data_IF_441456105148
#
_entry.id   IF_441456105148
#
_cell.length_a   1.000
_cell.length_b   1.000
_cell.length_c   1.000
_cell.angle_alpha   90.00
_cell.angle_beta   90.00
_cell.angle_gamma   90.00
#
_symmetry.space_group_name_H-M   'P 1'
#
loop_
_entity.id
_entity.type
_entity.pdbx_description
1 polymer ?
#
# COMPACT_ATOMS: atom_id res chain seq x y z
N UNK A 1 2.81 14.00 12.51
CA UNK A 1 2.63 13.10 14.05
C UNK A 1 3.67 13.27 14.76
N UNK A 2 3.49 14.14 15.52
CA UNK A 2 4.58 13.79 17.14
C UNK A 2 3.80 13.50 18.58
N UNK A 3 4.32 12.33 19.11
CA UNK A 3 4.10 12.06 20.47
C UNK A 3 5.17 11.66 21.29
N UNK A 4 5.17 11.59 22.15
CA UNK A 4 5.84 10.77 23.36
C UNK A 4 5.30 9.25 23.76
N UNK A 5 5.40 8.78 22.62
CA UNK A 5 4.97 7.39 22.53
C UNK A 5 5.65 5.96 24.07
N UNK A 6 4.74 5.91 24.82
CA UNK A 6 4.65 4.99 25.28
C UNK A 6 4.77 3.35 25.64
N UNK A 7 5.52 2.59 26.09
CA UNK A 7 5.24 1.53 25.84
C UNK A 7 4.55 1.10 26.37
N UNK A 8 3.96 -0.44 26.41
CA UNK A 8 2.86 -1.39 26.67
C UNK A 8 3.10 -1.53 28.36
N UNK A 9 2.28 -1.60 29.09
CA UNK A 9 2.70 -1.74 30.46
C UNK A 9 3.58 -0.92 31.82
N UNK A 10 4.16 -0.03 30.86
CA UNK A 10 5.06 1.11 31.70
C UNK A 10 4.30 1.73 33.16
N UNK A 11 5.05 2.37 33.65
CA UNK A 11 4.48 2.55 34.97
C UNK A 11 3.81 4.16 34.97
N UNK A 12 2.86 4.68 35.79
CA UNK A 12 2.04 5.83 35.62
C UNK A 12 2.64 7.03 35.65
N UNK A 13 3.99 6.95 36.32
CA UNK A 13 5.04 7.92 36.89
C UNK A 13 5.73 8.37 35.32
N UNK A 14 5.62 7.25 34.01
CA UNK A 14 6.18 7.41 32.88
C UNK A 14 4.77 8.25 31.96
N UNK A 15 3.81 7.36 32.30
CA UNK A 15 2.60 8.01 31.30
C UNK A 15 2.41 9.58 31.72
N UNK A 16 2.78 9.93 32.84
CA UNK A 16 2.30 11.30 33.41
C UNK A 16 3.25 12.38 33.00
N UNK A 17 4.35 11.89 32.59
CA UNK A 17 5.82 12.39 31.86
C UNK A 17 5.65 12.01 30.48
N UNK A 18 5.12 11.55 29.88
CA UNK A 18 4.55 11.62 28.53
C UNK A 18 3.62 12.21 28.16
N UNK A 19 2.40 12.10 28.70
CA UNK A 19 1.41 13.56 28.92
C UNK A 19 1.84 14.77 29.23
N UNK A 20 2.85 15.15 30.00
CA UNK A 20 3.28 16.61 30.16
C UNK A 20 3.94 16.70 29.09
N UNK A 21 4.31 16.26 28.22
CA UNK A 21 5.76 16.54 27.28
C UNK A 21 4.94 16.37 26.14
N UNK A 22 4.06 15.86 26.06
CA UNK A 22 2.82 15.99 24.74
C UNK A 22 2.18 17.32 25.03
N UNK A 23 1.76 17.15 25.75
CA UNK A 23 1.26 18.91 26.57
C UNK A 23 1.60 20.07 26.14
N UNK A 24 3.08 20.04 26.87
CA UNK A 24 3.86 21.10 26.19
C UNK A 24 4.07 21.32 25.20
N UNK A 25 4.33 20.24 24.05
CA UNK A 25 4.66 20.07 22.85
C UNK A 25 3.99 20.58 22.07
N UNK A 26 2.71 20.20 22.06
CA UNK A 26 1.26 20.45 21.18
C UNK A 26 0.92 22.19 21.32
N UNK A 27 1.26 22.45 22.63
CA UNK A 27 1.00 24.18 22.57
C UNK A 27 2.09 24.75 22.05
N UNK A 28 3.37 24.76 22.34
CA UNK A 28 4.49 24.96 21.37
C UNK A 28 4.38 25.19 19.94
N UNK A 29 3.84 23.96 19.22
CA UNK A 29 4.10 23.57 17.77
C UNK A 29 2.69 24.88 17.00
N UNK A 30 1.61 24.40 17.87
CA UNK A 30 1.05 25.51 17.74
C UNK A 30 1.12 27.04 17.28
N UNK A 31 2.14 27.29 18.82
CA UNK A 31 2.43 29.10 18.38
C UNK A 31 2.72 29.44 17.50
N UNK A 32 3.74 28.82 17.27
CA UNK A 32 4.82 28.64 15.62
C UNK A 32 3.43 28.81 14.60
N UNK A 33 3.90 30.37 13.77
CA UNK A 33 3.08 30.70 12.74
C UNK A 33 3.47 30.21 11.49
N UNK A 34 4.11 28.55 11.60
CA UNK A 34 5.07 27.43 10.78
C UNK A 34 3.99 27.04 9.51
N UNK A 35 2.85 27.12 9.64
CA UNK A 35 1.80 25.96 9.03
C UNK A 35 0.94 27.01 7.86
N UNK A 36 1.49 28.30 7.43
CA UNK A 36 0.96 28.59 6.42
C UNK A 36 0.54 27.27 5.27
N UNK A 37 -0.60 27.43 5.02
CA UNK A 37 -1.20 26.21 3.74
C UNK A 37 -1.01 24.63 4.27
N UNK A 38 -0.66 24.59 5.50
CA UNK A 38 -0.47 23.43 5.92
C UNK A 38 -1.46 23.12 7.57
N UNK A 39 -1.82 21.71 7.65
CA UNK A 39 -2.70 21.21 8.74
C UNK A 39 -1.94 20.47 9.87
N UNK A 40 -2.12 20.57 11.26
CA UNK A 40 -1.96 19.78 12.24
C UNK A 40 -2.49 18.51 12.49
N UNK A 41 -2.41 17.58 12.79
CA UNK A 41 -2.75 16.43 13.53
C UNK A 41 -1.65 16.55 14.66
N UNK A 42 -2.84 16.42 15.85
CA UNK A 42 -1.94 16.27 17.28
C UNK A 42 -2.24 14.55 17.92
N UNK A 43 -1.14 13.98 18.19
CA UNK A 43 -1.41 12.77 18.50
C UNK A 43 -2.29 12.83 20.50
N UNK A 44 -3.00 12.41 20.68
CA UNK A 44 -3.50 12.20 21.97
C UNK A 44 -2.68 10.74 22.90
N UNK A 45 -2.06 11.51 23.87
CA UNK A 45 -1.11 10.22 24.39
C UNK A 45 -1.76 9.76 25.60
N UNK A 46 -1.55 8.91 25.69
CA UNK A 46 -2.00 7.86 27.28
C UNK A 46 -1.81 6.93 27.71
N UNK A 47 -0.89 5.82 26.49
CA UNK A 47 -0.87 4.58 26.81
C UNK A 47 -1.45 3.71 26.83
N UNK A 48 -1.76 2.74 27.46
CA UNK A 48 -2.62 1.56 27.98
C UNK A 48 -3.60 2.01 29.08
N UNK A 49 -3.56 3.17 29.64
CA UNK A 49 -4.59 4.02 30.84
C UNK A 49 -5.52 5.01 29.92
N UNK A 50 -7.01 4.63 30.01
CA UNK A 50 -7.92 5.00 29.72
C UNK A 50 -7.87 6.74 30.42
N UNK A 51 -7.62 7.05 31.63
CA UNK A 51 -7.53 8.04 32.11
C UNK A 51 -6.88 9.55 31.76
N UNK A 52 -5.65 8.78 31.39
CA UNK A 52 -4.79 9.48 30.62
C UNK A 52 -4.80 10.13 29.90
N UNK A 53 -5.28 9.23 28.86
CA UNK A 53 -5.94 9.64 27.36
C UNK A 53 -7.17 10.69 27.75
N UNK A 54 -8.08 10.79 28.70
CA UNK A 54 -8.68 11.82 29.05
C UNK A 54 -8.52 13.18 29.58
N UNK A 55 -7.31 12.72 30.16
CA UNK A 55 -6.56 13.96 30.78
C UNK A 55 -5.71 15.19 29.50
N UNK A 56 -5.46 14.03 28.72
CA UNK A 56 -4.80 14.27 27.32
C UNK A 56 -5.47 15.25 26.87
N UNK A 57 -6.59 15.12 26.37
CA UNK A 57 -8.07 15.41 25.62
C UNK A 57 -8.61 16.47 26.41
N UNK A 58 -8.79 16.33 27.58
CA UNK A 58 -8.76 17.73 28.28
C UNK A 58 -7.96 19.08 28.52
N UNK A 59 -6.82 18.51 28.54
CA UNK A 59 -5.46 19.53 28.12
C UNK A 59 -5.30 20.17 26.84
N UNK A 60 -5.50 19.23 25.56
CA UNK A 60 -5.02 19.77 24.14
C UNK A 60 -6.49 20.27 23.46
N UNK A 61 -7.56 19.53 23.79
CA UNK A 61 -8.74 18.84 22.66
C UNK A 61 -9.63 20.34 22.34
N UNK A 62 -9.34 21.37 23.46
CA UNK A 62 -9.94 22.66 22.80
C UNK A 62 -9.08 23.87 21.93
N UNK A 63 -7.96 23.39 21.73
CA UNK A 63 -7.30 24.17 21.02
C UNK A 63 -7.59 24.91 19.63
N UNK A 64 -7.60 26.13 19.39
CA UNK A 64 -8.88 26.85 18.75
C UNK A 64 -7.78 26.47 16.89
N UNK A 65 -6.44 26.33 17.24
CA UNK A 65 -5.55 25.88 16.40
C UNK A 65 -5.73 24.62 15.72
N UNK A 66 -5.37 24.23 14.93
CA UNK A 66 -5.27 22.54 14.85
C UNK A 66 -6.41 21.65 14.11
N UNK A 67 -6.71 20.63 13.25
CA UNK A 67 -7.76 20.25 12.03
C UNK A 67 -8.09 18.93 12.75
N UNK A 68 -7.09 18.41 13.48
CA UNK A 68 -7.67 17.30 13.70
C UNK A 68 -6.44 16.36 14.79
N UNK A 69 -7.38 15.18 15.54
CA UNK A 69 -6.33 14.49 16.39
C UNK A 69 -6.54 13.24 16.55
N UNK A 70 -5.14 12.61 16.43
CA UNK A 70 -5.04 10.89 16.11
C UNK A 70 -4.74 10.05 17.99
N UNK A 71 -5.67 9.41 17.68
CA UNK A 71 -5.72 8.43 18.77
C UNK A 71 -5.23 7.16 18.47
N UNK A 72 -4.32 6.52 19.13
CA UNK A 72 -3.86 5.03 19.25
C UNK A 72 -4.65 3.70 20.06
N UNK A 73 -5.50 3.24 18.92
CA UNK A 73 -5.82 2.13 19.78
C UNK A 73 -5.57 0.85 19.90
N UNK A 74 -4.48 0.95 19.37
CA UNK A 74 -3.73 -0.54 19.33
C UNK A 74 -2.99 -1.06 20.80
N UNK A 75 -2.91 -0.38 21.84
CA UNK A 75 -3.15 -0.65 23.06
C UNK A 75 -4.00 -0.89 24.05
N UNK A 76 -5.46 -0.99 23.08
CA UNK A 76 -6.36 -1.65 23.63
C UNK A 76 -7.19 -2.54 23.00
N UNK A 77 -6.58 -2.28 21.71
CA UNK A 77 -7.13 -4.04 20.76
C UNK A 77 -5.75 -4.97 21.40
N UNK A 78 -6.28 -5.77 21.64
CA UNK A 78 -5.59 -6.99 22.50
C UNK A 78 -4.37 -7.68 21.13
N UNK A 79 -3.96 -7.55 20.20
CA UNK A 79 -3.12 -8.13 18.96
C UNK A 79 -2.12 -8.52 19.24
N UNK A 80 -1.65 -9.29 19.92
CA UNK A 80 -0.36 -10.27 20.12
C UNK A 80 0.51 -10.34 18.48
N UNK A 81 1.10 -9.27 18.27
CA UNK A 81 1.61 -9.43 17.16
C UNK A 81 2.82 -10.55 17.04
N UNK A 82 2.42 -11.64 17.09
CA UNK A 82 3.24 -12.17 17.10
C UNK A 82 3.69 -12.76 15.44
N UNK A 83 4.59 -12.28 15.06
CA UNK A 83 5.65 -12.55 13.80
C UNK A 83 5.54 -14.13 13.90
N UNK A 84 5.21 -14.71 13.13
CA UNK A 84 5.32 -16.50 13.06
C UNK A 84 6.85 -16.58 13.09
N UNK A 85 7.07 -17.15 14.09
CA UNK A 85 8.86 -17.61 13.62
C UNK A 85 9.06 -18.48 12.96
N UNK A 86 9.80 -18.30 11.64
CA UNK A 86 10.04 -19.50 10.70
C UNK A 86 10.37 -20.91 11.13
N UNK A 87 9.49 -21.46 11.14
CA UNK A 87 9.44 -22.99 11.84
C UNK A 87 10.36 -23.74 10.60
N UNK A 88 11.58 -23.90 10.80
CA UNK A 88 12.62 -24.52 9.85
C UNK A 88 11.90 -26.18 9.15
N UNK A 89 11.35 -26.19 8.09
CA UNK A 89 11.04 -27.19 7.57
C UNK A 89 12.38 -28.29 7.50
N UNK A 90 12.43 -29.04 8.68
CA UNK A 90 13.33 -30.44 8.46
C UNK A 90 13.20 -31.34 7.32
N UNK A 91 13.67 -31.30 5.92
CA UNK A 91 13.95 -32.25 5.06
C UNK A 91 13.98 -33.86 5.44
N UNK A 92 12.73 -34.15 5.46
CA UNK A 92 12.70 -35.82 5.59
C UNK A 92 13.46 -36.16 3.93
N UNK A 93 14.09 -37.02 4.74
CA UNK A 93 15.30 -37.67 3.51
C UNK A 93 14.58 -39.23 3.31
N UNK A 94 14.78 -39.30 1.50
CA UNK A 94 13.76 -40.77 1.29
C UNK A 94 15.12 -42.08 2.64
N UNK A 95 14.27 -42.85 3.00
CA UNK A 95 15.27 -44.11 3.06
C UNK A 95 13.91 -45.59 3.56
N UNK A 96 13.80 -46.36 2.75
CA UNK A 96 13.64 -47.54 2.54
C UNK A 96 12.36 -48.14 3.05
N UNK A 97 11.82 -48.83 2.16
CA UNK A 97 10.65 -50.00 2.08
C UNK A 97 10.86 -50.99 2.97
N UNK A 98 10.21 -51.24 3.68
CA UNK A 98 10.23 -52.96 3.91
C UNK A 98 8.46 -53.69 4.53
N UNK A 99 8.12 -54.53 4.24
CA UNK A 99 6.66 -55.02 4.59
C UNK A 99 6.67 -55.32 6.45
N UNK A 100 5.78 -55.08 7.03
CA UNK A 100 4.89 -55.94 7.53
C UNK A 100 3.45 -55.34 8.24
N UNK A 101 2.55 -56.64 7.65
CA UNK A 101 0.90 -56.59 7.99
C UNK A 101 0.89 -56.92 8.84
N UNK A 102 -0.22 -56.14 9.38
CA UNK A 102 -1.23 -56.23 10.32
C UNK A 102 -2.53 -55.55 9.93
N UNK A 103 -3.72 -56.65 10.27
CA UNK A 103 -4.64 -56.62 9.16
C UNK A 103 -5.89 -55.80 10.67
N UNK A 104 -7.23 -55.05 9.53
CA UNK A 104 -8.40 -54.49 9.88
C UNK A 104 -9.07 -55.69 11.04
N UNK A 105 -9.70 -54.40 11.78
CA UNK A 105 -11.16 -54.84 12.22
C UNK A 105 -12.26 -53.50 12.06
N UNK A 106 -13.09 -54.19 11.12
CA UNK A 106 -14.36 -52.98 11.10
C UNK A 106 -15.67 -53.22 12.46
N UNK A 107 -15.82 -52.34 12.49
CA UNK A 107 -17.46 -52.26 12.37
C UNK A 107 -18.54 -51.17 11.91
N UNK A 108 -19.08 -51.28 11.13
CA UNK A 108 -20.76 -50.52 10.56
C UNK A 108 -20.61 -49.18 10.22
N UNK A 109 -21.16 -49.11 8.94
CA UNK A 109 -22.48 -47.98 8.74
C UNK A 109 -23.14 -47.23 9.14
N UNK A 110 -23.61 -46.08 9.08
CA UNK A 110 -24.47 -45.67 8.62
C UNK A 110 -24.47 -44.25 9.15
N UNK A 111 -24.90 -43.44 7.93
CA UNK A 111 -25.44 -42.01 7.60
C UNK A 111 -25.20 -40.29 8.76
N UNK A 112 -25.27 -39.86 7.50
CA UNK A 112 -25.15 -38.47 7.56
C UNK A 112 -25.76 -37.86 8.90
N UNK A 113 -24.84 -36.70 9.41
CA UNK A 113 -25.31 -35.42 10.33
C UNK A 113 -24.19 -34.58 10.49
N UNK A 114 -24.68 -33.54 10.05
CA UNK A 114 -23.62 -32.61 10.09
C UNK A 114 -22.19 -31.93 10.49
N UNK A 115 -21.93 -31.44 8.95
CA UNK A 115 -20.85 -30.18 9.32
C UNK A 115 -20.97 -29.32 10.42
N UNK A 116 -19.87 -29.88 11.07
CA UNK A 116 -18.83 -28.95 12.01
C UNK A 116 -17.82 -28.88 12.33
N UNK A 117 -17.07 -28.33 11.45
CA UNK A 117 -16.24 -27.45 11.18
C UNK A 117 -15.23 -26.62 10.37
N UNK A 118 -15.93 -25.82 10.46
CA UNK A 118 -15.62 -24.55 10.50
C UNK A 118 -14.29 -24.36 11.38
N UNK A 119 -13.40 -24.52 10.26
CA UNK A 119 -12.05 -23.80 11.33
C UNK A 119 -12.43 -22.62 11.26
N UNK A 120 -12.57 -22.02 12.75
CA UNK A 120 -12.60 -20.55 13.27
C UNK A 120 -11.14 -19.94 12.39
N UNK A 121 -10.90 -19.81 11.80
CA UNK A 121 -9.75 -19.13 11.19
C UNK A 121 -9.65 -17.53 12.14
N UNK A 122 -9.01 -17.58 13.59
CA UNK A 122 -8.36 -16.42 13.35
C UNK A 122 -8.31 -15.64 12.94
N UNK A 123 -8.98 -14.64 12.57
CA UNK A 123 -9.16 -12.88 12.32
C UNK A 123 -9.74 -12.57 13.06
N UNK A 124 -10.12 -12.42 13.87
CA UNK A 124 -10.79 -11.36 14.67
C UNK A 124 -9.96 -11.09 15.99
N UNK A 125 -9.50 -10.09 15.75
CA UNK A 125 -8.88 -9.11 16.54
C UNK A 125 -9.86 -9.41 18.24
N UNK A 126 -9.51 -9.67 19.30
CA UNK A 126 -10.02 -9.21 20.75
C UNK A 126 -10.64 -7.70 20.93
N UNK A 127 -11.33 -6.99 19.66
CA UNK A 127 -11.36 -5.73 19.54
C UNK A 127 -12.79 -5.42 20.30
N UNK A 128 -12.12 -5.16 21.94
CA UNK A 128 -13.21 -5.09 22.82
C UNK A 128 -13.71 -3.65 22.37
N UNK A 129 -14.84 -4.11 21.96
CA UNK A 129 -16.17 -2.62 21.50
C UNK A 129 -16.29 -1.63 22.86
N UNK A 130 -16.31 -2.26 23.89
CA UNK A 130 -16.68 -1.60 25.20
C UNK A 130 -15.75 -1.24 26.09
N UNK A 131 -14.72 -1.52 26.13
CA UNK A 131 -13.22 -1.16 26.41
C UNK A 131 -13.25 0.24 25.04
N UNK A 132 -13.17 -0.26 24.07
CA UNK A 132 -12.92 0.99 22.91
C UNK A 132 -14.11 2.18 23.40
N UNK A 133 -15.48 1.89 23.39
CA UNK A 133 -16.38 3.15 23.46
C UNK A 133 -16.27 3.57 24.97
N UNK A 134 -15.76 2.80 26.23
CA UNK A 134 -15.51 3.86 27.14
C UNK A 134 -14.16 4.49 27.22
N UNK A 135 -13.28 3.93 26.51
CA UNK A 135 -12.20 4.59 26.28
C UNK A 135 -12.26 6.02 25.26
N UNK A 136 -13.32 6.00 24.60
CA UNK A 136 -13.36 7.31 23.41
C UNK A 136 -14.84 8.19 24.45
N UNK A 137 -15.82 7.12 25.29
CA UNK A 137 -16.73 8.75 25.69
C UNK A 137 -15.74 9.41 27.05
N UNK A 138 -14.65 8.81 27.75
CA UNK A 138 -13.93 10.23 28.19
C UNK A 138 -13.41 10.63 27.22
N UNK A 139 -12.76 10.65 26.07
CA UNK A 139 -11.81 11.31 25.19
C UNK A 139 -12.71 12.48 24.41
N UNK A 140 -13.91 12.00 24.26
CA UNK A 140 -14.57 12.58 22.63
C UNK A 140 -15.60 14.01 23.33
N UNK A 141 -16.23 14.24 24.83
CA UNK A 141 -16.35 15.58 25.03
C UNK A 141 -15.17 16.49 25.21
N UNK A 142 -13.52 16.23 25.08
CA UNK A 142 -12.89 17.29 25.73
C UNK A 142 -12.56 17.62 24.07
N UNK A 143 -12.72 16.60 23.02
CA UNK A 143 -12.82 17.35 21.51
C UNK A 143 -13.77 17.54 21.19
N UNK A 144 -13.49 19.13 20.39
CA UNK A 144 -14.58 19.94 19.51
C UNK A 144 -15.40 18.81 18.18
N UNK A 145 -16.54 19.03 17.87
CA UNK A 145 -17.12 18.12 16.58
C UNK A 145 -16.40 18.58 15.58
N UNK A 146 -16.03 19.87 15.28
CA UNK A 146 -15.07 20.72 14.34
C UNK A 146 -14.20 19.83 14.00
N UNK A 147 -13.50 18.99 14.94
CA UNK A 147 -12.26 18.41 14.80
C UNK A 147 -11.94 17.08 14.21
N UNK A 148 -11.30 17.31 13.06
CA UNK A 148 -11.30 15.57 12.62
C UNK A 148 -10.77 14.41 13.38
N UNK A 149 -11.30 13.35 14.02
CA UNK A 149 -11.00 12.26 14.67
C UNK A 149 -10.32 11.20 13.92
N UNK A 150 -8.93 10.62 14.31
CA UNK A 150 -7.75 9.75 13.41
C UNK A 150 -7.57 9.23 14.27
N UNK A 151 -7.40 7.20 14.10
CA UNK A 151 -6.98 6.26 14.36
C UNK A 151 -6.16 5.55 13.61
N UNK A 152 -5.26 5.55 14.03
CA UNK A 152 -4.08 4.26 13.52
C UNK A 152 -4.55 2.84 14.27
N UNK A 153 -4.24 2.26 12.83
CA UNK A 153 -4.38 0.23 13.30
C UNK A 153 -4.55 -0.38 12.35
N UNK A 154 -4.69 -1.65 12.52
CA UNK A 154 -5.18 -2.58 11.22
C UNK A 154 -6.41 -2.87 11.37
N UNK A 155 -7.38 -2.29 11.21
CA UNK A 155 -8.34 -2.58 11.35
C UNK A 155 -9.67 -3.83 10.35
N UNK A 156 -10.40 -4.34 10.99
CA UNK A 156 -10.88 -5.11 9.81
C UNK A 156 -12.16 -4.38 9.34
N UNK A 157 -12.75 -4.79 8.49
CA UNK A 157 -14.01 -4.20 7.76
C UNK A 157 -15.21 -3.85 9.40
N UNK A 158 -15.84 -4.78 10.15
CA UNK A 158 -16.04 -4.82 11.18
C UNK A 158 -15.85 -3.93 12.04
N UNK A 159 -14.70 -3.77 12.35
CA UNK A 159 -14.18 -2.99 13.25
C UNK A 159 -14.04 -1.53 13.09
N UNK A 160 -13.76 -0.86 11.29
CA UNK A 160 -14.15 0.32 10.94
C UNK A 160 -15.23 0.77 11.19
N UNK A 161 -16.12 -0.29 10.52
CA UNK A 161 -17.63 0.55 10.78
C UNK A 161 -17.91 0.35 12.08
N UNK A 162 -17.84 -0.41 13.15
CA UNK A 162 -17.99 -0.05 14.54
C UNK A 162 -17.04 1.44 15.18
N UNK A 163 -16.26 1.71 14.96
CA UNK A 163 -15.68 2.90 15.18
C UNK A 163 -15.88 3.83 14.54
N UNK A 164 -16.18 3.97 13.15
CA UNK A 164 -17.23 4.62 12.56
C UNK A 164 -18.81 4.82 13.24
N UNK A 165 -19.07 4.15 13.94
CA UNK A 165 -20.38 4.96 14.35
C UNK A 165 -20.08 5.47 15.54
N UNK A 166 -18.73 5.18 16.35
CA UNK A 166 -18.12 5.80 17.34
C UNK A 166 -17.28 6.91 17.59
N UNK A 167 -17.66 7.66 15.69
CA UNK A 167 -17.49 9.26 15.84
C UNK A 167 -16.26 9.48 15.79
N UNK A 168 -15.19 8.32 14.68
CA UNK A 168 -13.81 8.48 14.09
C UNK A 168 -14.37 8.80 12.28
N UNK A 169 -13.43 9.57 12.07
CA UNK A 169 -12.99 10.42 10.79
C UNK A 169 -12.68 9.57 9.88
N UNK A 170 -11.58 9.63 10.24
CA UNK A 170 -9.97 8.91 9.69
C UNK A 170 -9.64 7.66 10.09
N UNK A 171 -8.93 7.11 8.95
CA UNK A 171 -8.35 5.78 9.60
C UNK A 171 -6.70 5.54 8.84
N UNK A 172 -5.77 5.40 9.36
CA UNK A 172 -4.74 5.25 9.21
C UNK A 172 -4.79 3.57 8.86
N UNK A 173 -4.12 2.73 8.21
CA UNK A 173 -4.66 0.70 8.46
C UNK A 173 -3.48 0.74 7.43
N UNK A 174 -2.92 -0.31 8.13
CA UNK A 174 -2.16 -1.65 7.58
C UNK A 174 -3.01 -2.86 7.27
N UNK A 175 -4.18 -3.11 7.86
CA UNK A 175 -5.15 -4.24 7.66
C UNK A 175 -4.48 -5.08 5.97
N UNK A 176 -4.76 -3.90 4.48
CA UNK A 176 -4.57 -4.71 3.51
C UNK A 176 -3.66 -5.28 3.42
N UNK A 177 -2.69 -4.87 3.68
CA UNK A 177 -0.95 -4.94 3.42
C UNK A 177 -0.42 -5.93 4.29
N UNK A 178 -0.86 -5.98 5.98
CA UNK A 178 -0.86 -7.26 6.54
C UNK A 178 -1.62 -8.93 6.28
N UNK A 179 -2.91 -8.69 5.64
CA UNK A 179 -3.79 -9.72 5.29
C UNK A 179 -2.63 -10.21 3.94
N UNK A 180 -2.34 -9.36 2.98
CA UNK A 180 -1.82 -9.55 2.00
C UNK A 180 -0.44 -10.48 2.09
N UNK A 181 0.66 -10.21 3.18
CA UNK A 181 1.86 -10.89 3.73
C UNK A 181 1.41 -12.15 4.03
N UNK A 182 0.12 -12.25 4.96
CA UNK A 182 0.10 -13.69 4.82
C UNK A 182 -0.57 -14.40 4.18
N UNK A 183 -0.67 -14.14 2.56
CA UNK A 183 -1.41 -14.79 1.73
C UNK A 183 -2.82 -14.55 1.91
N UNK A 184 -3.53 -13.88 2.48
CA UNK A 184 -4.77 -13.83 2.64
C UNK A 184 -5.65 -12.49 1.71
N UNK A 185 -6.61 -12.68 1.13
CA UNK A 185 -7.89 -11.37 1.15
C UNK A 185 -8.74 -11.41 1.91
N UNK A 186 -9.28 -10.26 1.68
CA UNK A 186 -11.11 -10.21 2.49
C UNK A 186 -11.78 -8.89 1.33
N UNK A 187 -13.12 -9.99 1.20
CA UNK A 187 -14.30 -9.24 0.64
C UNK A 187 -15.53 -8.99 1.49
N UNK A 188 -15.89 -7.69 1.50
CA UNK A 188 -17.31 -7.55 2.33
C UNK A 188 -18.31 -7.91 1.57
N UNK A 189 -19.29 -8.24 2.68
CA UNK A 189 -20.61 -8.93 2.05
C UNK A 189 -21.69 -7.90 0.77
N UNK A 190 -21.99 -8.44 -0.04
CA UNK A 190 -22.96 -7.40 -0.60
C UNK A 190 -23.16 -6.32 -0.40
N UNK A 191 -24.28 -6.67 0.78
CA UNK A 191 -25.35 -5.66 1.58
C UNK A 191 -24.49 -4.73 2.70
N UNK A 192 -22.48 -4.65 2.37
CA UNK A 192 -22.23 -3.50 3.09
C UNK A 192 -22.44 -2.53 3.04
N UNK A 193 -22.72 -1.55 3.76
CA UNK A 193 -22.71 -1.53 5.08
C UNK A 193 -23.65 -2.01 6.17
N UNK A 194 -24.95 -2.06 5.31
CA UNK A 194 -25.85 -2.69 6.54
C UNK A 194 -25.57 -4.34 7.15
N UNK A 195 -25.14 -4.83 6.48
CA UNK A 195 -24.65 -6.25 6.88
C UNK A 195 -22.82 -5.94 7.35
N UNK A 196 -22.92 -5.41 8.34
CA UNK A 196 -20.78 -5.43 8.20
C UNK A 196 -20.21 -7.03 8.25
N UNK A 197 -20.32 -7.66 7.63
CA UNK A 197 -19.81 -8.77 7.42
C UNK A 197 -18.85 -8.89 6.51
N UNK A 198 -17.51 -9.79 6.62
CA UNK A 198 -16.92 -9.80 5.38
C UNK A 198 -16.04 -11.52 5.16
N UNK A 199 -15.90 -11.91 4.43
CA UNK A 199 -15.13 -13.11 3.96
C UNK A 199 -13.37 -13.18 3.90
N UNK A 200 -12.57 -13.98 4.38
CA UNK A 200 -11.46 -14.05 4.19
C UNK A 200 -11.22 -15.08 3.47
N UNK A 201 -10.33 -14.74 2.48
CA UNK A 201 -10.05 -15.78 1.51
C UNK A 201 -8.38 -16.37 1.91
N UNK A 202 -7.95 -17.30 2.05
CA UNK A 202 -6.37 -17.82 2.82
C UNK A 202 -5.97 -18.57 1.64
N UNK A 203 -5.30 -17.97 0.73
CA UNK A 203 -4.74 -18.67 -0.36
C UNK A 203 -3.33 -19.52 -0.05
N UNK A 204 -3.17 -19.97 1.19
CA UNK A 204 -2.23 -20.85 1.56
C UNK A 204 -3.02 -22.36 1.75
N UNK A 205 -4.33 -22.28 1.64
CA UNK A 205 -5.29 -23.09 1.75
C UNK A 205 -5.53 -23.74 0.17
N UNK A 206 -5.13 -25.88 0.60
CA UNK A 206 -5.71 -26.30 -0.40
C UNK A 206 -7.05 -26.45 -1.28
N UNK A 207 -8.03 -26.07 -0.99
CA UNK A 207 -8.95 -25.35 -1.33
C UNK A 207 -9.43 -24.85 -2.55
N UNK A 208 -8.32 -23.86 -2.91
CA UNK A 208 -7.91 -22.72 -3.97
C UNK A 208 -7.27 -23.82 -4.99
N UNK A 209 -6.89 -25.02 -4.94
CA UNK A 209 -5.60 -25.46 -5.61
C UNK A 209 -6.10 -25.61 -7.12
N UNK A 210 -7.71 -25.92 -7.84
CA UNK A 210 -8.44 -26.09 -8.77
C UNK A 210 -9.68 -25.20 -8.72
N UNK A 211 -9.51 -23.56 -7.75
CA UNK A 211 -10.52 -22.59 -8.41
C UNK A 211 -10.31 -21.86 -9.26
N UNK A 212 -10.44 -21.74 -10.56
CA UNK A 212 -10.23 -20.91 -11.67
C UNK A 212 -10.81 -19.56 -11.99
N UNK A 213 -11.89 -19.29 -10.77
CA UNK A 213 -12.48 -18.03 -10.79
C UNK A 213 -11.79 -17.05 -10.15
N UNK A 214 -11.75 -15.84 -10.45
CA UNK A 214 -11.43 -14.65 -9.45
C UNK A 214 -11.59 -14.32 -8.43
N UNK A 215 -10.75 -13.95 -7.49
CA UNK A 215 -10.88 -13.82 -6.31
C UNK A 215 -12.38 -12.94 -6.02
N UNK A 216 -13.25 -11.97 -6.40
CA UNK A 216 -14.11 -11.94 -6.19
C UNK A 216 -15.02 -10.96 -7.77
N UNK A 217 -16.32 -11.35 -8.10
CA UNK A 217 -16.54 -11.70 -9.37
C UNK A 217 -16.86 -10.37 -9.67
N UNK A 218 -17.80 -9.22 -8.72
CA UNK A 218 -17.75 -7.86 -8.85
C UNK A 218 -16.86 -7.00 -8.69
N UNK A 219 -15.65 -7.42 -8.03
CA UNK A 219 -14.64 -6.58 -7.87
C UNK A 219 -13.83 -6.40 -9.25
N UNK A 220 -13.27 -5.17 -9.76
CA UNK A 220 -12.91 -4.52 -11.17
C UNK A 220 -11.59 -4.24 -10.72
N UNK A 221 -10.84 -5.18 -9.87
CA UNK A 221 -9.27 -4.59 -9.89
C UNK A 221 -8.69 -5.17 -10.75
N UNK A 222 -7.48 -4.98 -11.03
CA UNK A 222 -6.17 -5.67 -11.55
C UNK A 222 -6.14 -7.20 -11.25
N UNK A 223 -6.30 -7.53 -10.13
CA UNK A 223 -5.88 -9.03 -10.06
C UNK A 223 -7.24 -10.08 -9.70
N UNK A 224 -8.62 -9.24 -9.77
CA UNK A 224 -9.95 -10.08 -10.38
C UNK A 224 -9.91 -10.25 -12.13
N UNK A 225 -9.34 -9.11 -12.19
CA UNK A 225 -9.74 -9.08 -14.11
C UNK A 225 -8.30 -10.23 -14.57
N UNK A 226 -7.83 -10.48 -13.54
CA UNK A 226 -6.22 -11.19 -14.92
C UNK A 226 -5.63 -12.28 -14.28
N UNK A 227 -6.11 -12.49 -13.17
CA UNK A 227 -5.39 -13.48 -12.30
C UNK A 227 -6.94 -14.49 -11.77
N UNK A 228 -6.63 -16.22 -11.23
CA UNK A 228 -7.86 -16.92 -10.68
C UNK A 228 -7.02 -16.97 -9.38
N UNK A 229 -8.18 -17.56 -8.55
CA UNK A 229 -7.60 -17.66 -6.99
C UNK A 229 -6.74 -19.21 -6.61
N UNK A 230 -6.64 -20.01 -8.10
CA UNK A 230 -5.59 -21.00 -8.27
C UNK A 230 -4.53 -20.43 -8.58
N UNK A 231 -3.58 -19.26 -9.05
CA UNK A 231 -2.70 -18.38 -9.89
C UNK A 231 -1.93 -18.22 -8.17
N UNK A 232 -3.45 -17.15 -7.65
CA UNK A 232 -2.74 -16.49 -6.28
C UNK A 232 -2.73 -17.45 -5.26
N UNK A 233 -2.92 -18.76 -5.13
CA UNK A 233 -2.76 -19.91 -4.33
C UNK A 233 -1.14 -20.14 -4.72
N UNK A 234 -1.27 -20.74 -6.01
CA UNK A 234 0.36 -20.87 -6.36
C UNK A 234 1.41 -19.94 -5.92
N UNK A 235 0.70 -18.81 -6.38
CA UNK A 235 2.28 -17.88 -5.78
C UNK A 235 2.67 -17.55 -4.33
N UNK A 236 1.57 -17.60 -4.33
CA UNK A 236 1.30 -17.30 -2.20
C UNK A 236 2.47 -18.84 -1.98
N UNK A 237 1.88 -19.96 -2.36
CA UNK A 237 3.05 -21.09 -1.69
C UNK A 237 4.19 -21.15 -2.46
N UNK A 238 4.51 -20.77 -3.46
CA UNK A 238 6.05 -20.62 -4.01
C UNK A 238 6.78 -19.68 -3.59
N UNK A 239 6.05 -18.60 -2.78
CA UNK A 239 6.63 -18.07 -1.88
C UNK A 239 6.96 -16.74 -2.81
N UNK A 240 6.15 -16.09 -4.39
CA UNK A 240 6.86 -15.50 -5.33
C UNK A 240 6.58 -14.47 -4.94
N UNK A 241 7.16 -12.59 -5.17
CA UNK A 241 6.88 -11.78 -4.72
C UNK A 241 6.20 -11.14 -5.30
N UNK A 242 4.99 -11.57 -6.62
CA UNK A 242 4.05 -11.39 -7.47
C UNK A 242 3.05 -11.52 -6.39
N UNK A 243 2.61 -12.78 -5.55
CA UNK A 243 1.42 -13.26 -4.92
C UNK A 243 0.89 -11.91 -3.78
N UNK A 244 1.98 -11.42 -2.77
CA UNK A 244 1.36 -10.07 -1.96
C UNK A 244 1.04 -8.67 -2.63
N UNK A 245 1.85 -8.53 -3.90
CA UNK A 245 1.59 -7.35 -5.05
C UNK A 245 0.39 -7.56 -5.26
N UNK A 246 -0.34 -8.60 -6.07
CA UNK A 246 -2.14 -8.61 -6.37
C UNK A 246 -2.63 -8.94 -5.21
N UNK A 247 -2.50 -9.19 -4.07
CA UNK A 247 -3.21 -9.39 -2.98
C UNK A 247 -3.02 -7.87 -2.11
N UNK A 248 -2.34 -6.91 -2.27
CA UNK A 248 -2.28 -5.56 -1.52
C UNK A 248 -3.22 -5.03 -2.80
N UNK A 249 -3.30 -5.28 -4.05
CA UNK A 249 -4.02 -4.22 -5.52
C UNK A 249 -5.18 -4.67 -5.06
N UNK A 250 -5.88 -5.96 -4.75
CA UNK A 250 -7.00 -6.49 -4.74
C UNK A 250 -7.88 -5.98 -3.00
N UNK A 251 -7.02 -5.78 -2.22
CA UNK A 251 -7.38 -5.93 -0.62
C UNK A 251 -7.54 -4.27 -0.39
N UNK A 252 -6.66 -3.36 -1.52
CA UNK A 252 -6.84 -1.61 -1.28
C UNK A 252 -7.72 -1.58 -1.85
N UNK A 253 -8.17 -1.90 -3.31
CA UNK A 253 -9.69 -1.56 -4.18
C UNK A 253 -10.92 -1.85 -3.13
N UNK A 254 -10.52 -2.85 -2.45
CA UNK A 254 -12.07 -3.72 -1.37
C UNK A 254 -12.08 -2.92 -0.25
N UNK A 255 -11.23 -2.20 0.18
CA UNK A 255 -10.91 -0.66 1.31
C UNK A 255 -11.79 0.40 0.56
N UNK A 256 -11.62 0.64 -0.57
CA UNK A 256 -11.92 2.09 -0.94
C UNK A 256 -13.01 1.73 -1.60
N UNK A 257 -13.80 0.34 -1.84
CA UNK A 257 -15.47 0.18 -2.15
C UNK A 257 -15.34 0.70 -0.54
N UNK A 258 -15.46 -0.54 0.19
CA UNK A 258 -16.04 -0.56 1.82
C UNK A 258 -16.46 1.09 2.08
N UNK A 259 -15.43 2.04 2.09
CA UNK A 259 -15.12 3.18 2.51
C UNK A 259 -16.17 4.17 1.73
N UNK A 260 -16.58 3.58 0.67
CA UNK A 260 -17.33 4.45 -0.52
C UNK A 260 -18.37 4.13 -0.12
N UNK A 261 -19.01 2.79 0.03
CA UNK A 261 -20.36 2.16 0.36
C UNK A 261 -20.57 2.52 2.01
N UNK A 262 -19.85 2.91 3.06
CA UNK A 262 -20.18 3.27 4.32
C UNK A 262 -20.50 5.02 4.60
N UNK A 263 -19.52 5.53 3.36
CA UNK A 263 -20.02 7.02 3.69
C UNK A 263 -21.62 7.35 2.86
N UNK A 264 -21.87 6.67 1.68
CA UNK A 264 -23.15 6.52 0.76
C UNK A 264 -24.47 6.41 1.81
N UNK A 265 -23.89 5.34 2.49
CA UNK A 265 -25.19 5.02 3.84
C UNK A 265 -25.00 5.85 5.05
N UNK A 266 -23.87 6.47 5.30
CA UNK A 266 -23.90 7.49 6.27
C UNK A 266 -24.26 8.92 5.95
N UNK A 267 -24.66 8.92 4.76
CA UNK A 267 -25.28 10.33 3.90
C UNK A 267 -26.95 9.74 3.63
N UNK A 268 -27.53 8.84 3.37
CA UNK A 268 -28.12 8.18 3.20
C UNK A 268 -29.26 8.36 4.69
N UNK A 269 -28.98 7.72 5.86
CA UNK A 269 -28.86 8.28 7.08
C UNK A 269 -29.37 9.07 7.45
N UNK A 270 -28.30 10.21 7.24
CA UNK A 270 -28.16 11.64 7.38
C UNK A 270 -28.97 12.71 6.91
N UNK A 271 -30.20 12.43 5.71
CA UNK A 271 -31.07 12.95 5.20
C UNK A 271 -32.59 12.93 5.83
N UNK A 272 -32.04 12.09 7.54
CA UNK A 272 -33.31 13.25 8.31
C UNK A 272 -32.42 14.54 9.01
N UNK A 273 -31.54 15.07 8.58
CA UNK A 273 -30.83 16.12 8.83
C UNK A 273 -29.23 16.50 7.95
N UNK A 274 -30.01 17.02 7.37
CA UNK A 274 -29.08 18.48 6.29
C UNK A 274 -27.57 18.55 7.19
N UNK A 275 -26.62 17.92 6.15
CA UNK A 275 -25.41 18.77 6.05
C UNK A 275 -24.82 18.07 4.24
N UNK A 276 -24.67 19.66 3.72
CA UNK A 276 -24.42 19.16 2.18
C UNK A 276 -23.38 18.92 2.38
N UNK A 277 -22.72 17.94 1.74
CA UNK A 277 -21.12 17.82 0.38
C UNK A 277 -21.24 17.47 -0.77
N UNK A 278 -21.13 19.03 -1.72
CA UNK A 278 -21.23 18.92 -3.25
C UNK A 278 -20.76 17.95 -3.65
N UNK A 279 -21.37 16.31 -4.55
CA UNK A 279 -20.90 15.79 -5.36
C UNK A 279 -20.66 16.67 -6.19
N UNK A 280 -19.27 16.56 -6.69
CA UNK A 280 -18.64 16.82 -7.90
C UNK A 280 -18.53 15.15 -8.11
N UNK A 281 -19.36 14.81 -9.89
CA UNK A 281 -19.46 14.41 -10.39
C UNK A 281 -18.07 14.00 -11.38
N UNK A 282 -17.83 13.34 -10.55
CA UNK A 282 -16.47 12.16 -11.84
C UNK A 282 -17.09 11.87 -12.52
N UNK A 283 -17.01 12.14 -14.11
CA UNK A 283 -17.56 11.78 -15.23
C UNK A 283 -16.21 11.47 -15.71
N UNK A 284 -16.27 9.98 -16.64
CA UNK A 284 -14.91 9.69 -17.22
C UNK A 284 -13.83 10.33 -17.46
N UNK A 285 -12.84 9.46 -17.16
CA UNK A 285 -11.09 9.96 -17.44
C UNK A 285 -10.74 9.98 -19.11
N UNK A 286 -11.08 11.26 -19.18
CA UNK A 286 -10.45 11.61 -20.35
C UNK A 286 -9.57 12.97 -19.95
N UNK A 287 -9.89 13.65 -19.24
CA UNK A 287 -9.06 14.78 -18.37
C UNK A 287 -7.75 14.43 -17.70
N UNK A 288 -7.45 13.40 -17.85
CA UNK A 288 -5.82 12.90 -17.84
C UNK A 288 -4.43 13.53 -17.83
N UNK A 289 -5.22 13.21 -19.94
CA UNK A 289 -4.46 13.32 -20.20
C UNK A 289 -4.40 14.87 -21.17
N UNK A 290 -5.13 15.93 -20.70
CA UNK A 290 -4.68 17.07 -21.01
C UNK A 290 -4.39 18.29 -20.35
N UNK A 291 -4.84 17.56 -18.79
CA UNK A 291 -4.49 18.45 -17.84
C UNK A 291 -2.86 18.49 -17.75
N UNK A 292 -2.26 17.90 -18.08
CA UNK A 292 -1.30 17.35 -18.05
C UNK A 292 -0.06 18.34 -18.76
N UNK A 293 -0.86 18.85 -20.01
CA UNK A 293 0.18 19.33 -20.68
C UNK A 293 0.45 21.00 -20.35
N UNK A 294 -0.88 21.72 -19.77
CA UNK A 294 -0.74 22.75 -19.02
C UNK A 294 0.02 22.73 -17.80
N UNK A 295 0.27 22.22 -16.96
CA UNK A 295 0.81 22.34 -15.52
C UNK A 295 1.87 22.93 -16.01
N UNK A 296 2.12 24.28 -15.15
CA UNK A 296 3.05 25.16 -15.18
C UNK A 296 3.76 24.68 -14.20
N UNK A 297 5.35 23.24 -14.41
CA UNK A 297 6.04 22.89 -13.39
C UNK A 297 6.75 24.24 -13.10
N UNK A 298 6.77 24.23 -11.96
CA UNK A 298 7.70 24.97 -11.08
C UNK A 298 9.22 25.07 -11.24
N UNK A 299 9.81 25.77 -12.19
CA UNK A 299 11.15 26.24 -12.49
C UNK A 299 12.03 26.14 -11.47
N UNK A 300 11.67 26.02 -10.41
CA UNK A 300 12.65 25.70 -9.35
C UNK A 300 13.08 24.24 -9.08
N UNK A 301 12.18 22.81 -9.48
CA UNK A 301 13.03 21.86 -8.84
C UNK A 301 12.95 20.91 -10.48
N UNK A 302 13.80 19.84 -10.00
CA UNK A 302 14.05 18.75 -11.12
C UNK A 302 12.65 18.11 -10.67
N UNK A 303 11.75 17.29 -12.84
CA UNK A 303 10.84 17.11 -12.49
C UNK A 303 10.50 15.51 -13.14
N UNK A 304 9.76 14.75 -12.71
CA UNK A 304 9.95 13.19 -12.55
C UNK A 304 8.83 13.10 -13.15
N UNK A 305 8.39 12.74 -14.64
CA UNK A 305 6.86 12.09 -15.10
C UNK A 305 6.38 11.13 -15.08
N UNK A 306 5.29 10.52 -15.59
CA UNK A 306 4.67 9.14 -15.44
C UNK A 306 5.25 8.16 -16.42
N UNK A 307 5.79 7.33 -16.36
CA UNK A 307 5.86 6.19 -17.52
C UNK A 307 6.04 6.12 -18.81
N UNK A 308 6.54 6.50 -20.18
CA UNK A 308 6.53 6.61 -20.80
C UNK A 308 5.51 5.84 -21.95
N UNK A 309 4.90 5.78 -22.87
CA UNK A 309 3.83 4.56 -23.24
C UNK A 309 4.60 3.41 -23.64
N UNK A 310 6.06 3.61 -24.45
CA UNK A 310 6.69 2.55 -25.26
C UNK A 310 7.80 2.36 -24.62
N UNK A 311 8.98 3.28 -24.31
CA UNK A 311 10.06 3.29 -23.61
C UNK A 311 9.92 2.75 -22.08
N UNK A 312 8.96 2.74 -21.76
CA UNK A 312 8.58 2.62 -20.07
C UNK A 312 9.47 3.55 -19.31
N UNK A 313 10.62 3.89 -19.73
CA UNK A 313 11.38 5.25 -19.10
C UNK A 313 10.29 6.28 -18.22
N UNK A 314 10.61 6.72 -17.14
CA UNK A 314 10.27 8.12 -16.72
C UNK A 314 10.63 9.14 -17.52
N UNK A 315 10.36 10.27 -18.28
CA UNK A 315 10.79 11.25 -18.97
C UNK A 315 11.57 12.30 -17.51
N UNK A 316 12.77 12.73 -17.64
CA UNK A 316 12.87 13.77 -16.51
C UNK A 316 13.52 15.12 -17.04
N UNK A 317 12.80 16.12 -16.66
CA UNK A 317 12.99 17.60 -17.03
C UNK A 317 13.99 18.39 -15.57
N UNK A 318 14.73 18.79 -16.01
CA UNK A 318 15.92 19.11 -15.14
C UNK A 318 15.28 20.28 -15.30
N UNK A 319 16.26 21.16 -13.50
CA UNK A 319 15.48 22.52 -13.54
C UNK A 319 16.40 23.34 -14.36
N UNK A 320 15.95 24.57 -14.69
CA UNK A 320 16.48 25.62 -15.78
C UNK A 320 16.90 26.74 -14.56
N UNK A 321 18.18 27.13 -14.41
CA UNK A 321 18.40 28.50 -13.89
C UNK A 321 18.13 29.62 -14.50
N UNK A 322 18.05 30.98 -14.15
CA UNK A 322 17.70 32.10 -15.12
C UNK A 322 19.51 32.66 -15.42
N UNK A 323 20.09 32.39 -13.80
CA UNK A 323 21.55 32.45 -13.82
C UNK A 323 22.53 31.21 -14.27
N UNK A 324 22.04 30.51 -14.81
CA UNK A 324 22.88 29.26 -15.23
C UNK A 324 24.09 29.62 -15.59
N UNK A 325 25.49 28.78 -15.25
CA UNK A 325 27.01 28.96 -15.49
C UNK A 325 26.76 28.06 -16.93
N UNK A 326 27.79 28.60 -17.54
CA UNK A 326 28.23 27.31 -18.95
C UNK A 326 28.28 25.89 -18.56
N UNK A 327 29.50 25.90 -16.93
CA UNK A 327 29.25 24.24 -16.38
C UNK A 327 28.31 23.94 -16.60
N UNK A 328 27.41 24.67 -15.43
CA UNK A 328 25.94 24.20 -14.99
C UNK A 328 25.52 23.28 -16.63
N UNK A 329 25.05 24.95 -17.42
CA UNK A 329 24.60 23.96 -18.69
C UNK A 329 24.97 23.12 -19.19
N UNK A 330 26.22 22.88 -19.40
CA UNK A 330 27.51 21.85 -19.98
C UNK A 330 26.76 20.76 -19.69
N UNK A 331 26.57 20.69 -17.82
CA UNK A 331 26.58 19.07 -17.09
C UNK A 331 24.95 19.11 -17.39
N UNK A 332 23.91 19.67 -17.52
CA UNK A 332 22.36 19.79 -17.62
C UNK A 332 22.35 19.00 -18.77
N UNK A 333 22.92 19.50 -20.26
CA UNK A 333 22.35 19.08 -21.59
C UNK A 333 23.23 17.70 -21.34
N UNK A 334 24.47 17.25 -21.31
CA UNK A 334 25.27 15.79 -20.91
C UNK A 334 23.91 14.81 -20.07
N UNK A 335 23.23 15.26 -19.52
CA UNK A 335 22.36 14.56 -18.57
C UNK A 335 21.42 14.49 -19.81
N UNK A 336 20.67 15.03 -19.68
CA UNK A 336 19.29 15.40 -20.87
C UNK A 336 19.45 14.64 -21.72
N UNK A 337 20.73 14.48 -22.53
CA UNK A 337 21.07 13.46 -23.48
C UNK A 337 21.48 11.98 -23.44
N UNK A 338 21.99 11.71 -22.21
CA UNK A 338 21.96 10.27 -21.58
C UNK A 338 20.66 9.73 -21.45
N UNK A 339 19.73 10.42 -20.96
CA UNK A 339 18.19 10.03 -20.61
C UNK A 339 17.82 10.23 -21.74
N UNK A 340 18.36 10.86 -22.45
CA UNK A 340 17.17 11.02 -23.60
C UNK A 340 17.70 9.71 -24.96
N UNK A 341 19.22 9.66 -24.65
CA UNK A 341 19.53 8.27 -25.97
C UNK A 341 19.06 6.78 -24.95
N UNK A 342 19.11 6.84 -23.35
CA UNK A 342 18.73 6.17 -22.78
C UNK A 342 17.24 5.20 -23.35
N UNK A 343 16.05 6.46 -23.25
CA UNK A 343 14.93 6.07 -23.87
C UNK A 343 14.56 5.73 -25.06
N UNK A 344 15.63 6.44 -26.06
CA UNK A 344 15.30 5.65 -27.50
C UNK A 344 15.79 4.41 -27.70
N UNK A 345 17.01 3.92 -26.69
CA UNK A 345 17.23 2.69 -27.01
C UNK A 345 16.14 1.40 -26.27
N UNK A 346 15.82 2.32 -25.17
CA UNK A 346 14.22 1.29 -24.85
C UNK A 346 13.00 1.31 -25.53
N UNK A 347 12.72 2.37 -25.97
CA UNK A 347 11.83 2.44 -27.30
C UNK A 347 11.83 1.55 -28.16
N UNK A 348 13.20 1.25 -28.74
CA UNK A 348 13.81 0.43 -30.02
C UNK A 348 13.46 -0.84 -29.61
N UNK A 349 14.02 -1.14 -28.44
CA UNK A 349 14.02 -2.50 -27.87
C UNK A 349 12.76 -3.00 -27.35
N UNK A 350 11.97 -2.39 -27.28
CA UNK A 350 10.25 -2.60 -26.24
C UNK A 350 9.42 -2.78 -28.15
N UNK A 351 9.30 -1.93 -28.73
CA UNK A 351 8.87 -2.17 -29.94
C UNK A 351 9.52 -3.46 -30.93
N UNK A 352 10.67 -3.92 -30.74
CA UNK A 352 11.08 -5.58 -31.38
C UNK A 352 10.62 -6.01 -30.37
N UNK A 353 10.68 -6.21 -29.15
CA UNK A 353 10.44 -7.12 -28.31
C UNK A 353 8.83 -7.38 -28.51
N UNK A 354 7.42 -6.26 -28.90
CA UNK A 354 6.45 -7.02 -28.82
C UNK A 354 6.09 -6.94 -30.38
N UNK A 355 7.07 -6.94 -31.23
CA UNK A 355 6.79 -7.23 -32.30
C UNK A 355 6.85 -8.65 -32.84
N UNK A 356 8.08 -9.40 -31.98
CA UNK A 356 8.95 -10.72 -32.29
C UNK A 356 7.77 -11.13 -30.91
N UNK A 357 6.91 -11.07 -30.21
CA UNK A 357 5.93 -11.20 -29.43
C UNK A 357 4.47 -11.75 -29.96
N UNK A 358 4.08 -10.80 -30.89
CA UNK A 358 3.00 -11.10 -31.56
C UNK A 358 3.61 -11.86 -32.71
N UNK A 359 4.38 -11.98 -33.33
CA UNK A 359 4.75 -13.02 -34.49
C UNK A 359 5.28 -14.25 -33.88
N UNK A 360 5.35 -14.65 -32.97
CA UNK A 360 5.95 -15.97 -31.84
C UNK A 360 4.57 -16.68 -31.31
N UNK A 361 3.26 -15.47 -31.08
CA UNK A 361 1.65 -15.77 -30.59
C UNK A 361 1.35 -16.06 -31.98
N UNK A 362 1.19 -15.27 -33.31
CA UNK A 362 0.46 -15.99 -34.33
C UNK A 362 1.20 -16.97 -34.70
N UNK A 363 2.59 -17.69 -34.60
CA UNK A 363 3.04 -18.71 -35.32
C UNK A 363 2.24 -20.09 -34.47
N UNK A 364 2.60 -19.67 -32.84
CA UNK A 364 1.96 -20.74 -32.10
C UNK A 364 0.64 -21.06 -32.38
N UNK A 365 -0.65 -20.02 -32.45
CA UNK A 365 -1.99 -20.05 -33.00
C UNK A 365 -1.99 -21.06 -34.37
N UNK A 366 -1.38 -20.81 -35.18
CA UNK A 366 -1.24 -21.87 -36.67
C UNK A 366 -0.83 -23.23 -36.57
N UNK A 367 -0.20 -23.55 -35.50
CA UNK A 367 0.37 -24.50 -34.76
C UNK A 367 -0.49 -25.45 -33.94
N UNK A 368 -0.96 -25.15 -33.03
CA UNK A 368 -2.10 -25.58 -32.06
C UNK A 368 -3.82 -25.02 -32.42
N UNK A 369 -3.72 -24.66 -33.89
CA UNK A 369 -5.57 -24.72 -34.06
C UNK A 369 -6.05 -23.60 -33.38
N UNK A 370 -7.22 -23.36 -33.79
CA UNK A 370 -8.10 -22.08 -33.37
C UNK A 370 -8.44 -21.84 -31.84
N UNK A 371 -8.31 -22.89 -30.92
CA UNK A 371 -9.19 -22.59 -29.77
C UNK A 371 -8.34 -22.46 -28.77
N UNK A 372 -6.73 -23.08 -28.82
CA UNK A 372 -5.82 -22.88 -27.99
C UNK A 372 -5.42 -22.03 -27.22
N UNK A 373 -5.34 -20.90 -26.33
CA UNK A 373 -4.30 -19.66 -25.89
C UNK A 373 -2.97 -20.40 -25.47
N UNK A 374 -1.91 -19.61 -26.04
CA UNK A 374 -0.36 -20.05 -25.40
C UNK A 374 -0.73 -19.93 -24.08
N UNK A 375 -0.08 -20.80 -23.53
CA UNK A 375 -0.05 -21.48 -21.90
C UNK A 375 1.53 -20.53 -21.29
N UNK A 376 0.95 -20.56 -20.26
CA UNK A 376 2.05 -19.52 -19.57
C UNK A 376 4.05 -20.37 -19.97
N UNK A 377 3.89 -21.24 -20.21
CA UNK A 377 4.99 -22.13 -20.59
C UNK A 377 6.10 -21.53 -21.91
N UNK A 378 4.95 -21.50 -22.82
CA UNK A 378 5.58 -21.06 -24.24
C UNK A 378 5.70 -19.68 -24.13
N UNK A 379 4.80 -18.74 -23.29
CA UNK A 379 5.69 -17.36 -23.12
C UNK A 379 6.91 -17.70 -22.58
N UNK A 380 7.20 -18.18 -21.66
CA UNK A 380 8.26 -18.59 -20.47
C UNK A 380 9.94 -18.75 -21.70
N UNK A 381 9.23 -19.77 -22.76
CA UNK A 381 10.27 -20.24 -23.74
C UNK A 381 10.68 -18.77 -24.75
N UNK A 382 9.65 -18.41 -25.22
CA UNK A 382 9.50 -16.83 -25.81
C UNK A 382 10.73 -16.38 -25.11
N UNK A 383 10.47 -15.99 -23.86
CA UNK A 383 10.74 -14.72 -23.24
C UNK A 383 12.47 -14.75 -23.32
N UNK A 384 13.02 -16.44 -23.00
CA UNK A 384 14.08 -16.90 -22.63
C UNK A 384 14.83 -16.88 -23.98
N UNK A 385 14.71 -17.21 -25.26
CA UNK A 385 14.89 -17.34 -26.02
C UNK A 385 15.34 -15.61 -27.01
N UNK A 386 14.35 -14.76 -26.66
CA UNK A 386 14.47 -13.48 -26.72
C UNK A 386 15.68 -12.53 -26.34
N UNK A 387 15.53 -12.72 -24.78
CA UNK A 387 16.57 -12.41 -24.10
C UNK A 387 17.89 -12.59 -24.46
N UNK A 388 18.26 -14.12 -24.95
CA UNK A 388 19.39 -15.04 -25.17
C UNK A 388 19.80 -14.44 -26.62
N UNK A 389 18.82 -14.11 -27.83
CA UNK A 389 19.21 -13.15 -29.40
C UNK A 389 19.50 -11.64 -29.15
N UNK A 390 18.78 -11.31 -27.40
CA UNK A 390 19.27 -9.54 -27.36
C UNK A 390 20.60 -9.35 -26.38
N UNK A 391 21.11 -10.59 -25.93
CA UNK A 391 22.07 -10.53 -24.86
C UNK A 391 23.33 -9.76 -25.05
N UNK A 392 23.91 -9.82 -26.54
CA UNK A 392 25.07 -8.82 -26.85
C UNK A 392 24.19 -7.51 -26.97
N UNK A 393 23.40 -7.17 -27.37
CA UNK A 393 22.66 -5.66 -27.38
C UNK A 393 22.27 -5.08 -26.45
N UNK A 394 21.96 -5.69 -24.92
CA UNK A 394 21.54 -5.73 -23.91
C UNK A 394 23.18 -4.92 -22.89
N UNK A 395 23.92 -5.93 -23.31
CA UNK A 395 25.42 -5.96 -22.58
C UNK A 395 26.20 -4.76 -23.02
N UNK A 396 26.10 -4.61 -24.54
CA UNK A 396 26.77 -3.24 -24.83
C UNK A 396 25.71 -2.30 -24.37
N UNK A 397 24.38 -1.73 -24.49
CA UNK A 397 23.48 -1.45 -23.68
C UNK A 397 24.16 -0.81 -22.74
N UNK A 398 24.28 -2.00 -21.62
CA UNK A 398 24.48 -1.39 -20.07
C UNK A 398 25.94 -1.11 -20.13
N UNK A 399 27.26 -1.70 -20.51
CA UNK A 399 28.28 -1.05 -20.86
C UNK A 399 28.64 0.42 -20.87
N UNK A 400 27.69 0.77 -22.56
CA UNK A 400 27.87 2.04 -22.44
C UNK A 400 27.03 3.14 -21.79
N UNK A 401 26.13 2.69 -21.21
CA UNK A 401 24.83 3.33 -20.10
C UNK A 401 26.09 3.82 -19.15
N UNK A 402 27.27 2.47 -18.53
CA UNK A 402 27.97 2.75 -17.31
C UNK A 402 29.62 4.31 -17.56
N UNK A 403 29.64 3.70 -18.53
CA UNK A 403 30.66 4.77 -19.38
C UNK A 403 30.13 6.55 -19.33
N UNK A 404 28.78 6.20 -19.72
CA UNK A 404 28.11 7.46 -19.94
C UNK A 404 28.64 7.98 -18.68
N UNK A 405 27.58 7.47 -17.29
CA UNK A 405 27.47 7.89 -15.97
C UNK A 405 28.51 8.05 -15.64
N UNK A 406 29.58 7.18 -15.63
CA UNK A 406 30.81 7.56 -15.21
C UNK A 406 31.50 9.05 -15.56
N UNK A 407 31.49 9.33 -16.99
CA UNK A 407 31.99 10.67 -17.59
C UNK A 407 31.02 11.86 -17.23
N UNK A 408 29.98 11.42 -16.22
CA UNK A 408 29.51 12.86 -15.53
C UNK A 408 29.56 13.13 -14.57
N UNK A 409 30.57 12.41 -13.72
CA UNK A 409 31.09 12.48 -12.55
C UNK A 409 31.90 14.19 -12.33
N UNK A 410 33.01 13.74 -13.23
CA UNK A 410 33.89 15.38 -13.59
C UNK A 410 32.75 16.74 -13.76
N UNK A 411 31.91 16.43 -14.47
CA UNK A 411 31.10 17.77 -14.99
C UNK A 411 30.43 17.72 -13.41
N UNK A 412 29.98 17.19 -12.98
CA UNK A 412 28.95 17.30 -11.67
C UNK A 412 29.84 17.63 -10.51
N UNK A 413 30.85 17.05 -10.57
CA UNK A 413 32.19 17.88 -9.25
C UNK A 413 32.39 19.04 -9.48
N UNK A 414 32.75 19.70 -10.95
CA UNK A 414 32.42 21.19 -11.13
C UNK A 414 31.26 21.81 -10.79
N UNK A 415 30.37 21.65 -11.02
CA UNK A 415 29.06 22.31 -10.96
C UNK A 415 28.41 21.84 -9.21
N UNK A 416 29.10 21.01 -8.63
CA UNK A 416 29.35 21.40 -7.09
C UNK A 416 30.21 22.30 -6.68
N UNK A 417 31.03 22.42 -6.81
CA UNK A 417 32.17 23.51 -6.43
C UNK A 417 31.49 24.64 -6.74
N UNK A 418 31.04 24.58 -7.92
CA UNK A 418 30.73 26.06 -8.27
C UNK A 418 29.35 26.29 -7.21
N UNK A 419 28.36 25.62 -7.00
CA UNK A 419 27.30 25.89 -5.94
C UNK A 419 27.51 25.62 -4.58
N UNK A 420 28.67 25.43 -4.42
CA UNK A 420 29.56 25.79 -2.75
C UNK A 420 29.37 27.07 -2.62
N UNK A 421 30.43 27.23 -3.93
CA UNK A 421 30.96 28.70 -3.30
C UNK A 421 29.91 29.63 -3.64
N UNK A 422 28.97 29.45 -4.07
CA UNK A 422 27.60 30.59 -4.51
C UNK A 422 27.11 30.74 -2.61
N UNK A 423 27.03 29.20 -2.48
CA UNK A 423 26.38 28.55 -1.15
C UNK A 423 27.53 29.39 0.39
N UNK A 424 28.63 29.27 -0.13
CA UNK A 424 29.49 29.91 0.58
C UNK A 424 29.27 31.84 1.04
N UNK A 425 29.15 32.09 -0.69
CA UNK A 425 29.21 33.85 -0.31
C UNK A 425 28.04 34.22 -0.21
N UNK A 426 26.82 33.36 0.06
CA UNK A 426 25.62 33.44 1.11
C UNK A 426 25.22 33.43 2.07
N UNK A 427 26.57 32.48 2.55
CA UNK A 427 26.40 32.36 4.69
C UNK A 427 27.45 33.65 5.02
N UNK A 428 28.60 33.98 4.20
CA UNK A 428 29.41 34.22 4.66
C UNK A 428 29.01 36.65 4.72
N UNK A 429 27.71 36.59 3.55
CA UNK A 429 26.91 37.43 3.51
C UNK A 429 26.00 38.29 4.38
N UNK A 430 25.80 37.01 5.26
CA UNK A 430 24.60 36.73 6.54
C UNK A 430 25.00 37.36 7.69
#
# INVERSE_FOLDING_TARGET
>A
MFDYGTPEGCSNKRLEKALERTVKFSRELLRSDSFEGSVALIALCGGHSPSHHERCASAIGSLPKGCGFVLDLMQFAKRLRVLPKKTKVRKISEMDATDTTVQLKSSNCEALENISSLDVVITESEFDKDVIKDLLAGVWPHISPSHLRLVNGAFSPTEVVALAHLGIDLFDSSYAIFLAEQGKAFVCSENFPEEATFSVFDFTDTLYSEDFRPVCKSCRCYTCRHYTRSYLRHLTNTVELLGPVLLVIHNIQEYERMFALLRENLSRSSNAKTFMCQKRQTGKNSWRKEAIRDLRLDKRFDWVGPPDDISKIRPVRLRRLSNETEQERKYREAREALIQWSSQFWTHHNILFEKKKAEFVEQRKKNLGRLEHSNALDMSEFYKEFLDQQYNNLTNYNREWYYRNVKLFWPAFKVQLIRFRRTLHKFLRK
#
